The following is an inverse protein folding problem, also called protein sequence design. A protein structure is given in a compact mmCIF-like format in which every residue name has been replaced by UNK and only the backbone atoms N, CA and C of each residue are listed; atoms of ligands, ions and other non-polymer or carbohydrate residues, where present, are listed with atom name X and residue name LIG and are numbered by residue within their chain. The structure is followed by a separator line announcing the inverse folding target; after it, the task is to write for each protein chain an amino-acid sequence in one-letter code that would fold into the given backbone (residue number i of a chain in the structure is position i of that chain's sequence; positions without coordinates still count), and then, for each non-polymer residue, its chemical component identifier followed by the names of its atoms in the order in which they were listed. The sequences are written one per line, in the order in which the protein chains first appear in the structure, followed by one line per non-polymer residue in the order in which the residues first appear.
data_IF_899224057114
#
_entry.id   IF_899224057114
#
_cell.length_a   1.000
_cell.length_b   1.000
_cell.length_c   1.000
_cell.angle_alpha   90.00
_cell.angle_beta   90.00
_cell.angle_gamma   90.00
#
_symmetry.space_group_name_H-M   'P 1'
#
loop_
_entity.id
_entity.type
_entity.pdbx_description
1 polymer ?
#
# COMPACT_ATOMS: atom_id res chain seq x y z
N UNK A 1 21.93 -32.32 -2.17
CA UNK A 1 21.99 -30.88 -1.97
C UNK A 1 20.83 -30.39 -2.41
N UNK A 2 20.45 -28.95 -1.73
CA UNK A 2 19.22 -28.36 -2.12
C UNK A 2 19.85 -27.45 -3.78
N UNK A 3 19.22 -27.39 -4.43
CA UNK A 3 20.04 -26.74 -6.03
C UNK A 3 18.87 -25.02 -5.72
N UNK A 4 20.26 -24.52 -6.22
CA UNK A 4 20.05 -23.01 -6.06
C UNK A 4 18.55 -22.39 -6.54
N UNK A 5 18.19 -23.11 -7.49
CA UNK A 5 16.71 -23.12 -8.08
C UNK A 5 15.69 -22.87 -6.58
N UNK A 6 15.58 -24.20 -5.79
CA UNK A 6 14.84 -24.14 -4.71
C UNK A 6 15.07 -23.13 -3.55
N UNK A 7 16.54 -22.54 -3.39
CA UNK A 7 16.59 -21.53 -3.05
C UNK A 7 15.94 -20.18 -3.23
N UNK A 8 15.74 -19.55 -4.72
CA UNK A 8 14.89 -18.91 -4.99
C UNK A 8 13.38 -18.61 -5.09
N UNK A 9 13.34 -19.48 -5.51
CA UNK A 9 11.87 -19.56 -5.15
C UNK A 9 10.96 -19.70 -4.02
N UNK A 10 11.80 -20.21 -3.20
CA UNK A 10 11.16 -20.14 -1.74
C UNK A 10 11.68 -19.00 -1.26
N UNK A 11 12.64 -18.44 -1.35
CA UNK A 11 12.64 -17.13 -1.16
C UNK A 11 12.34 -15.90 -1.54
N UNK A 12 11.58 -15.74 -3.13
CA UNK A 12 10.82 -15.18 -3.58
C UNK A 12 9.52 -15.13 -3.12
N UNK A 13 9.09 -16.38 -2.62
CA UNK A 13 7.57 -16.80 -2.33
C UNK A 13 7.29 -15.87 -0.92
N UNK A 14 8.17 -16.40 0.18
CA UNK A 14 8.24 -15.46 1.40
C UNK A 14 8.28 -14.45 1.77
N UNK A 15 9.44 -13.47 -0.02
CA UNK A 15 9.53 -11.65 0.39
C UNK A 15 8.07 -11.21 -0.15
N UNK A 16 7.32 -12.33 -0.90
CA UNK A 16 5.98 -11.49 -1.36
C UNK A 16 4.96 -11.82 -0.50
N UNK A 17 4.68 -13.00 0.28
CA UNK A 17 4.31 -13.44 1.43
C UNK A 17 4.30 -12.09 2.40
N UNK A 18 5.43 -11.82 2.90
CA UNK A 18 5.89 -10.64 3.65
C UNK A 18 5.17 -8.90 2.83
N UNK A 19 5.49 -8.68 2.05
CA UNK A 19 5.18 -7.55 1.29
C UNK A 19 3.81 -7.04 1.34
N UNK A 20 3.11 -8.63 1.15
CA UNK A 20 1.60 -8.55 0.75
C UNK A 20 0.81 -8.06 2.76
N UNK A 21 2.01 -8.61 3.34
CA UNK A 21 1.17 -8.79 4.74
C UNK A 21 1.38 -7.08 5.58
N UNK A 22 2.56 -6.75 4.99
CA UNK A 22 2.97 -4.96 5.19
C UNK A 22 1.79 -4.39 4.61
N UNK A 23 2.02 -4.27 3.38
CA UNK A 23 0.46 -4.31 2.64
C UNK A 23 -0.65 -3.66 3.21
N UNK A 24 -1.28 -5.13 3.61
CA UNK A 24 -2.56 -5.25 4.66
C UNK A 24 -3.02 -4.98 6.29
N UNK A 25 -1.60 -4.39 7.11
CA UNK A 25 -1.46 -4.10 7.94
C UNK A 25 -1.56 -2.37 7.59
N UNK A 26 -0.69 -2.08 6.73
CA UNK A 26 -0.68 -0.55 6.72
C UNK A 26 -2.29 -0.12 5.95
N UNK A 27 -3.15 -0.52 5.16
CA UNK A 27 -4.51 -0.80 4.75
C UNK A 27 -5.35 -0.25 6.11
N UNK A 28 -4.98 -1.67 7.10
CA UNK A 28 -5.51 -1.88 8.20
C UNK A 28 -5.56 -0.45 9.18
N UNK A 29 -4.78 -0.32 9.45
CA UNK A 29 -4.43 1.20 10.08
C UNK A 29 -4.15 2.52 9.52
N UNK A 30 -4.51 2.46 7.99
CA UNK A 30 -5.35 3.89 7.65
C UNK A 30 -6.60 3.59 7.67
N UNK A 31 -7.63 2.41 7.57
CA UNK A 31 -8.86 2.62 7.91
C UNK A 31 -9.13 2.60 9.42
N UNK A 32 -8.25 2.01 10.54
CA UNK A 32 -8.63 2.53 11.88
C UNK A 32 -8.39 4.13 12.28
N UNK A 33 -7.67 4.70 11.17
CA UNK A 33 -7.27 6.03 11.51
C UNK A 33 -8.15 6.65 11.00
N UNK A 34 -9.36 6.58 9.80
CA UNK A 34 -10.42 7.04 9.15
C UNK A 34 -11.26 6.97 10.02
N UNK A 35 -11.41 6.00 10.68
CA UNK A 35 -12.95 5.43 11.56
C UNK A 35 -12.14 6.30 13.53
N UNK A 36 -11.22 6.22 13.71
CA UNK A 36 -10.94 6.19 15.37
C UNK A 36 -10.95 8.45 15.65
N UNK A 37 -9.65 8.30 14.40
CA UNK A 37 -9.20 10.13 14.68
C UNK A 37 -8.96 10.49 12.94
N UNK A 38 -9.37 10.98 12.19
CA UNK A 38 -8.41 11.94 10.79
C UNK A 38 -7.64 12.72 11.22
N UNK A 39 -7.49 13.08 12.12
CA UNK A 39 -6.00 13.59 12.66
C UNK A 39 -4.95 13.24 12.19
N UNK A 40 -4.80 11.88 12.45
CA UNK A 40 -3.83 10.90 12.07
C UNK A 40 -3.35 10.85 10.85
N UNK A 41 -4.09 10.79 9.79
CA UNK A 41 -4.29 10.68 8.73
C UNK A 41 -4.04 12.02 7.88
N UNK A 42 -3.94 13.54 8.06
CA UNK A 42 -3.68 14.99 7.87
C UNK A 42 -2.29 15.01 8.59
N UNK A 43 -1.84 14.06 10.00
CA UNK A 43 -0.53 14.57 10.25
C UNK A 43 0.59 13.32 9.14
N UNK A 44 0.17 12.28 9.37
CA UNK A 44 1.03 11.49 8.05
C UNK A 44 0.89 11.83 6.69
N UNK A 45 -0.14 12.33 6.40
CA UNK A 45 -0.04 13.28 4.65
C UNK A 45 0.87 14.32 4.82
N UNK A 46 0.72 15.42 6.08
CA UNK A 46 1.43 16.46 6.10
C UNK A 46 3.16 16.29 6.25
N UNK A 47 3.56 15.06 7.02
CA UNK A 47 4.59 14.63 7.37
C UNK A 47 4.97 14.05 5.74
N UNK A 48 4.52 13.07 4.95
CA UNK A 48 4.69 12.95 3.40
C UNK A 48 5.03 14.06 2.93
N UNK A 49 4.37 14.82 2.69
CA UNK A 49 5.08 16.54 1.71
C UNK A 49 5.77 17.01 2.51
N UNK A 50 5.98 16.98 3.97
CA UNK A 50 7.22 17.82 4.17
C UNK A 50 8.95 17.22 4.15
N UNK A 51 8.76 15.99 3.60
CA UNK A 51 9.70 15.58 3.12
C UNK A 51 10.68 16.27 2.01
N UNK A 52 11.87 16.06 2.20
CA UNK A 52 12.63 16.56 0.81
C UNK A 52 12.43 16.14 -0.17
N UNK A 53 12.32 16.38 -1.06
CA UNK A 53 12.06 15.94 -2.73
C UNK A 53 12.21 14.44 -3.29
N UNK A 54 13.95 14.10 -3.09
CA UNK A 54 14.30 12.62 -2.96
C UNK A 54 13.57 11.66 -2.57
N UNK A 55 14.03 12.10 -1.07
CA UNK A 55 12.99 11.50 0.14
C UNK A 55 11.36 10.90 -0.36
N UNK A 56 11.01 12.19 -0.92
CA UNK A 56 9.43 12.07 -0.90
C UNK A 56 9.10 11.15 -2.41
N UNK A 57 10.65 11.24 -3.19
CA UNK A 57 9.82 9.99 -4.07
C UNK A 57 10.19 8.63 -3.64
N UNK A 58 10.81 8.51 -2.77
CA UNK A 58 11.53 7.25 -2.46
C UNK A 58 10.37 6.58 -1.63
N UNK A 59 9.71 7.35 -0.48
CA UNK A 59 8.57 7.03 0.00
C UNK A 59 7.35 7.14 -0.84
N UNK A 60 6.93 7.76 -1.99
CA UNK A 60 5.79 7.20 -2.97
C UNK A 60 6.29 6.13 -3.46
N UNK A 61 7.14 5.77 -4.20
CA UNK A 61 7.36 4.78 -4.69
C UNK A 61 7.13 3.44 -3.91
N UNK A 62 7.63 2.84 -2.63
CA UNK A 62 7.59 2.39 -1.68
C UNK A 62 6.08 2.10 -1.28
N UNK A 63 5.44 3.17 -0.87
CA UNK A 63 4.16 3.08 -0.27
C UNK A 63 3.11 3.78 -1.57
N UNK A 64 3.26 3.83 -2.26
CA UNK A 64 2.59 4.06 -3.46
C UNK A 64 0.79 3.97 -3.29
N UNK A 65 0.58 2.60 -3.12
CA UNK A 65 -1.17 2.44 -2.86
C UNK A 65 -1.51 3.14 -2.14
N UNK A 66 -0.37 3.07 -0.66
CA UNK A 66 -1.39 3.39 0.38
C UNK A 66 -1.16 4.86 0.35
N UNK A 67 0.10 6.18 -0.11
CA UNK A 67 -0.34 7.26 -0.43
C UNK A 67 -1.21 7.83 -1.15
N UNK A 68 -1.53 7.15 -2.31
CA UNK A 68 -2.39 7.44 -3.10
C UNK A 68 -3.39 7.60 -2.47
N UNK A 69 -4.17 6.57 -1.51
CA UNK A 69 -5.15 6.44 -0.43
C UNK A 69 -5.14 7.44 0.00
N UNK A 70 -4.44 7.87 0.62
CA UNK A 70 -4.08 9.27 1.87
C UNK A 70 -4.16 10.30 0.72
N UNK A 71 -3.99 10.35 -0.65
CA UNK A 71 -4.02 11.48 -1.66
C UNK A 71 -5.33 11.52 -2.04
N UNK A 72 -6.23 10.44 -2.48
CA UNK A 72 -7.67 10.86 -2.39
C UNK A 72 -8.68 10.74 -1.44
N UNK A 73 -8.16 10.86 -0.27
CA UNK A 73 -8.94 10.73 0.79
C UNK A 73 -8.97 12.26 0.71
N UNK A 74 -7.60 13.63 1.45
CA UNK A 74 -7.42 14.46 1.20
C UNK A 74 -7.64 15.55 0.04
N UNK A 75 -7.97 15.11 -0.74
CA UNK A 75 -8.85 15.00 -2.42
C UNK A 75 -9.47 16.36 -2.10
N UNK A 76 -9.91 17.22 -2.79
CA UNK A 76 -11.46 17.87 -2.76
C UNK A 76 -12.45 17.12 -3.14
N UNK A 77 -12.61 15.88 -3.99
CA UNK A 77 -13.43 14.97 -3.97
C UNK A 77 -14.68 14.75 -3.20
N UNK A 78 -15.82 14.63 -3.76
CA UNK A 78 -17.48 14.26 -2.54
C UNK A 78 -16.72 13.00 -2.72
N UNK A 79 -17.83 12.57 -1.02
CA UNK A 79 -17.25 11.89 -0.24
C UNK A 79 -17.54 10.55 -1.09
N UNK A 80 -18.50 10.34 -2.01
CA UNK A 80 -18.47 8.83 -2.46
C UNK A 80 -17.18 8.83 -3.64
N UNK A 81 -16.83 9.57 -4.51
CA UNK A 81 -15.54 9.88 -5.18
C UNK A 81 -14.43 8.82 -4.37
N UNK A 82 -14.26 9.60 -3.27
CA UNK A 82 -13.17 9.35 -1.77
C UNK A 82 -13.54 7.78 -1.60
N UNK A 83 -14.68 7.57 -1.48
CA UNK A 83 -14.60 6.11 -1.45
C UNK A 83 -14.75 4.99 -2.28
N UNK A 84 -14.68 5.32 -3.68
CA UNK A 84 -14.69 4.76 -5.14
C UNK A 84 -13.33 4.84 -5.02
N UNK A 85 -12.39 5.57 -4.89
CA UNK A 85 -11.28 6.22 -5.26
C UNK A 85 -10.39 4.66 -4.27
N UNK A 86 -10.67 4.99 -2.96
CA UNK A 86 -10.25 3.74 -1.70
C UNK A 86 -10.46 2.77 -2.50
N UNK A 87 -11.35 2.24 -2.80
CA UNK A 87 -12.28 0.81 -2.97
C UNK A 87 -11.31 0.65 -4.22
N UNK A 88 -11.21 1.30 -5.25
CA UNK A 88 -10.33 1.43 -6.72
C UNK A 88 -8.77 0.68 -6.49
N UNK A 89 -8.46 1.23 -5.27
CA UNK A 89 -7.10 0.93 -4.95
C UNK A 89 -6.82 -0.36 -3.94
N UNK A 90 -7.97 -0.35 -3.33
CA UNK A 90 -7.99 -1.91 -2.68
C UNK A 90 -8.52 -2.79 -3.48
N UNK A 91 -9.03 -2.90 -4.51
CA UNK A 91 -9.20 -3.74 -5.49
C UNK A 91 -8.00 -3.82 -6.49
N UNK A 92 -7.25 -2.92 -6.80
CA UNK A 92 -5.88 -2.95 -7.69
C UNK A 92 -4.54 -3.70 -6.99
N UNK A 93 -4.77 -3.51 -5.67
CA UNK A 93 -3.83 -3.95 -4.62
C UNK A 93 -4.04 -5.06 -4.07
N UNK A 94 -5.32 -5.94 -4.28
CA UNK A 94 -5.69 -7.04 -4.37
C UNK A 94 -5.42 -7.87 -5.64
N UNK A 95 -5.46 -7.55 -6.92
CA UNK A 95 -5.56 -7.69 -7.95
C UNK A 95 -3.93 -7.91 -8.14
N UNK A 96 -3.62 -7.01 -7.97
CA UNK A 96 -2.16 -7.37 -8.12
C UNK A 96 -1.23 -7.99 -7.41
N UNK A 97 -1.88 -8.14 -6.15
CA UNK A 97 -0.94 -9.57 -5.39
C UNK A 97 -1.93 -10.68 -6.01
N UNK A 98 -3.23 -10.76 -6.29
CA UNK A 98 -3.53 -12.40 -6.56
C UNK A 98 -3.02 -12.46 -7.99
N UNK A 99 -2.69 -12.05 -8.67
CA UNK A 99 -1.99 -12.02 -10.21
C UNK A 99 -0.91 -12.37 -9.88
N UNK A 100 -0.14 -11.81 -9.35
CA UNK A 100 1.51 -12.38 -8.64
C UNK A 100 1.20 -13.90 -8.31
N UNK A 101 0.82 -14.19 -7.43
CA UNK A 101 -0.04 -15.71 -6.91
C UNK A 101 -0.59 -16.56 -8.04
N UNK A 102 -1.13 -16.24 -9.11
CA UNK A 102 -1.84 -16.83 -10.00
C UNK A 102 -0.45 -17.36 -10.85
N UNK A 103 0.55 -16.32 -11.57
CA UNK A 103 1.69 -16.31 -12.38
C UNK A 103 2.54 -17.75 -11.46
N UNK A 104 2.65 -17.70 -10.59
CA UNK A 104 4.16 -19.05 -9.95
C UNK A 104 3.04 -20.04 -9.45
N UNK A 105 2.01 -20.65 -10.00
CA UNK A 105 1.30 -21.63 -9.70
C UNK A 105 1.55 -22.28 -11.07
#
# INVERSE_FOLDING_TARGET
MRDSTFWNVTFARSLTVYANLIFVVLWLGFFIALIVDRAWLDAVWNWAQALPTLHRVVVWIIFLPVLVGLWIWESSWPMLGRLAGLGGMLLWTYAAVASISRNFR
#
